data_IF_959637616540
#
_entry.id   IF_959637616540
#
_cell.length_a   1.000
_cell.length_b   1.000
_cell.length_c   1.000
_cell.angle_alpha   90.00
_cell.angle_beta   90.00
_cell.angle_gamma   90.00
#
_symmetry.space_group_name_H-M   'P 1'
#
loop_
_entity.id
_entity.type
_entity.pdbx_description
1 polymer ?
#
# COMPACT_ATOMS: atom_id res chain seq x y z
N UNK A 1 28.42 24.14 9.43
CA UNK A 1 27.11 23.78 9.48
C UNK A 1 26.18 22.16 9.23
N UNK A 2 26.18 21.82 10.34
CA UNK A 2 25.41 20.45 9.78
C UNK A 2 23.93 20.10 10.15
N UNK A 3 23.11 20.71 9.15
CA UNK A 3 22.15 20.91 9.41
C UNK A 3 21.36 19.36 9.43
N UNK A 4 21.82 18.35 9.98
CA UNK A 4 20.56 17.15 10.07
C UNK A 4 19.53 17.32 11.16
N UNK A 5 18.37 18.17 10.41
CA UNK A 5 17.61 18.31 11.29
C UNK A 5 16.43 17.09 10.86
N UNK A 6 16.81 16.05 12.19
CA UNK A 6 15.60 14.79 11.69
C UNK A 6 14.39 14.85 11.92
N UNK A 7 13.95 15.32 10.88
CA UNK A 7 12.58 15.31 10.41
C UNK A 7 12.03 14.66 11.57
N UNK A 8 10.42 15.38 12.53
CA UNK A 8 9.70 14.46 13.70
C UNK A 8 9.38 13.19 13.08
N UNK A 9 9.55 11.98 13.65
CA UNK A 9 8.62 10.68 13.30
C UNK A 9 7.66 11.21 12.98
N UNK A 10 6.81 11.00 12.23
CA UNK A 10 5.13 11.42 12.49
C UNK A 10 4.26 10.48 12.82
N UNK A 11 4.28 10.40 14.64
CA UNK A 11 3.05 9.61 14.98
C UNK A 11 1.71 9.72 14.23
N UNK A 12 1.07 8.56 13.45
CA UNK A 12 0.19 8.26 13.02
C UNK A 12 -0.41 8.13 14.01
N UNK A 13 -1.78 9.40 14.09
CA UNK A 13 -2.79 9.23 15.32
C UNK A 13 -3.65 7.79 15.28
N UNK A 14 -3.58 7.65 16.46
CA UNK A 14 -4.84 6.47 16.68
C UNK A 14 -6.54 6.78 15.34
N UNK A 15 -6.70 6.66 14.44
CA UNK A 15 -7.97 6.95 13.86
C UNK A 15 -8.95 6.34 15.11
N UNK A 16 -10.03 7.51 15.46
CA UNK A 16 -11.30 6.43 16.31
C UNK A 16 -11.78 5.99 15.61
N UNK A 17 -12.78 4.85 16.56
CA UNK A 17 -13.28 3.92 15.47
C UNK A 17 -14.73 4.53 14.89
N UNK A 18 -15.16 5.12 15.17
CA UNK A 18 -15.76 6.33 14.35
C UNK A 18 -15.53 6.84 12.83
N UNK A 19 -14.34 7.00 12.73
CA UNK A 19 -13.90 7.32 11.44
C UNK A 19 -13.72 5.80 10.29
N UNK A 20 -13.89 4.41 10.74
CA UNK A 20 -13.16 3.88 10.13
C UNK A 20 -14.37 3.52 9.09
N UNK A 21 -15.34 3.82 8.71
CA UNK A 21 -15.89 4.04 7.50
C UNK A 21 -15.87 5.24 6.82
N UNK A 22 -15.66 6.44 7.32
CA UNK A 22 -14.42 7.23 6.61
C UNK A 22 -13.48 7.17 5.95
N UNK A 23 -12.44 6.48 6.72
CA UNK A 23 -11.34 5.51 5.69
C UNK A 23 -11.60 4.85 4.74
N UNK A 24 -12.43 4.20 4.96
CA UNK A 24 -13.10 2.78 4.02
C UNK A 24 -13.42 3.38 2.41
N UNK A 25 -13.94 4.81 3.19
CA UNK A 25 -14.97 5.56 1.71
C UNK A 25 -13.63 5.93 1.36
N UNK A 26 -13.16 6.89 1.68
CA UNK A 26 -11.59 7.31 1.12
C UNK A 26 -10.73 6.52 0.12
N UNK A 27 -10.44 5.46 0.42
CA UNK A 27 -10.21 3.86 -0.02
C UNK A 27 -10.39 3.10 -1.10
N UNK A 28 -11.45 3.58 -0.96
CA UNK A 28 -12.53 3.02 -2.15
C UNK A 28 -12.61 4.39 -3.16
N UNK A 29 -12.83 5.26 -3.01
CA UNK A 29 -12.51 6.36 -3.73
C UNK A 29 -11.45 6.38 -5.04
N UNK A 30 -10.45 6.46 -4.15
CA UNK A 30 -8.86 6.02 -4.48
C UNK A 30 -9.32 5.08 -5.53
N UNK A 31 -9.56 4.03 -5.46
CA UNK A 31 -10.00 2.50 -6.33
C UNK A 31 -11.15 3.02 -7.20
N UNK A 32 -12.02 3.73 -7.26
CA UNK A 32 -12.70 4.31 -8.04
C UNK A 32 -12.14 5.71 -8.74
N UNK A 33 -11.25 6.13 -9.12
CA UNK A 33 -10.30 7.71 -9.19
C UNK A 33 -9.48 6.68 -10.21
N UNK A 34 -8.84 5.33 -9.80
CA UNK A 34 -7.73 5.32 -10.75
C UNK A 34 -8.36 4.20 -11.87
N UNK A 35 -9.89 4.20 -11.83
CA UNK A 35 -10.86 3.14 -12.74
C UNK A 35 -11.32 4.75 -13.66
N UNK A 36 -11.01 5.56 -12.98
CA UNK A 36 -11.69 6.72 -14.05
C UNK A 36 -10.89 7.68 -15.05
N UNK A 37 -9.55 7.37 -14.23
CA UNK A 37 -8.06 8.00 -14.83
C UNK A 37 -7.52 6.53 -16.11
N UNK A 38 -7.85 5.22 -15.61
CA UNK A 38 -7.68 3.98 -16.95
C UNK A 38 -8.68 4.20 -17.79
N UNK A 39 -9.74 4.50 -17.49
CA UNK A 39 -10.82 4.80 -18.69
C UNK A 39 -10.98 5.78 -19.49
N UNK A 40 -10.56 7.37 -19.22
CA UNK A 40 -10.63 8.34 -19.40
C UNK A 40 -10.03 8.42 -21.20
N UNK A 41 -11.40 8.94 -22.14
CA UNK A 41 -11.16 9.07 -23.55
C UNK A 41 -10.54 10.94 -23.37
N UNK A 42 -9.15 11.00 -23.26
CA UNK A 42 -9.05 12.74 -23.21
C UNK A 42 -7.94 12.78 -22.46
N UNK A 43 -7.18 12.15 -21.72
CA UNK A 43 -6.36 12.58 -19.98
C UNK A 43 -4.67 11.98 -21.02
N UNK A 44 -4.24 12.54 -20.56
CA UNK A 44 -2.22 12.33 -20.68
C UNK A 44 -2.63 10.68 -20.50
N UNK A 45 -1.85 10.29 -21.66
CA UNK A 45 -1.95 8.87 -21.93
C UNK A 45 -0.73 8.41 -20.80
N UNK A 46 -0.08 9.34 -20.27
CA UNK A 46 1.05 8.40 -19.45
C UNK A 46 0.21 7.85 -18.44
N UNK A 47 -0.59 8.91 -17.68
CA UNK A 47 -1.59 8.71 -16.68
C UNK A 47 -2.40 7.41 -16.73
N UNK A 48 -3.22 7.83 -17.57
CA UNK A 48 -3.81 6.17 -18.34
C UNK A 48 -3.53 5.34 -18.24
N UNK A 49 -2.12 5.07 -18.24
CA UNK A 49 -1.11 3.73 -18.68
C UNK A 49 -0.83 3.52 -17.47
N UNK A 50 -0.53 4.51 -16.81
CA UNK A 50 0.25 4.05 -15.23
C UNK A 50 -1.26 3.51 -14.21
N UNK A 51 -2.53 4.12 -14.46
CA UNK A 51 -3.43 3.86 -13.55
C UNK A 51 -4.08 2.50 -14.45
N UNK A 52 -3.79 2.13 -15.67
CA UNK A 52 -4.11 0.47 -16.00
C UNK A 52 -3.30 -0.45 -15.25
N UNK A 53 -1.91 -0.05 -15.66
CA UNK A 53 -1.01 -0.51 -14.59
C UNK A 53 -0.98 -1.20 -13.38
N UNK A 54 -1.38 -0.23 -12.37
CA UNK A 54 -1.50 -0.13 -11.43
C UNK A 54 -2.97 -1.21 -10.80
N UNK A 55 -4.21 -0.97 -11.93
CA UNK A 55 -4.79 -1.90 -11.36
C UNK A 55 -5.35 -3.24 -11.52
N UNK A 56 -4.20 -3.19 -12.99
CA UNK A 56 -4.44 -4.43 -14.05
C UNK A 56 -3.26 -5.38 -14.19
N UNK A 57 -1.82 -4.59 -13.72
CA UNK A 57 -1.04 -5.13 -13.99
C UNK A 57 -0.45 -6.60 -12.73
N UNK A 58 0.58 -7.07 -13.07
CA UNK A 58 1.29 -8.79 -12.59
C UNK A 58 0.80 -8.99 -11.47
N UNK A 59 0.88 -7.84 -10.70
CA UNK A 59 0.73 -7.66 -8.97
C UNK A 59 -0.33 -8.59 -8.35
N UNK A 60 -0.15 -9.37 -7.45
CA UNK A 60 -1.49 -10.75 -6.76
C UNK A 60 -1.71 -9.84 -5.35
N UNK A 61 -2.01 -10.75 -4.40
CA UNK A 61 -2.42 -10.05 -3.26
C UNK A 61 -1.51 -9.61 -2.44
N UNK A 62 -0.19 -9.02 -2.96
CA UNK A 62 1.10 -8.39 -2.36
C UNK A 62 0.82 -6.84 -3.37
N UNK A 63 0.23 -6.40 -3.94
CA UNK A 63 0.00 -5.51 -4.80
C UNK A 63 -0.38 -4.23 -4.01
N UNK A 64 -0.04 -3.02 -4.59
CA UNK A 64 -0.76 -1.68 -3.92
C UNK A 64 -2.13 -1.83 -4.26
N UNK A 65 -2.44 -2.11 -5.21
CA UNK A 65 -3.99 -2.20 -5.52
C UNK A 65 -4.94 -2.97 -4.08
N UNK A 66 -4.03 -4.41 -3.84
CA UNK A 66 -4.58 -5.32 -2.97
C UNK A 66 -4.89 -4.98 -1.96
N UNK A 67 -3.76 -4.25 -1.44
CA UNK A 67 -3.56 -3.51 -0.49
C UNK A 67 -5.15 -1.97 -0.17
N UNK A 68 -5.12 -1.10 -0.90
CA UNK A 68 -6.34 -0.41 -1.34
C UNK A 68 -7.35 -1.12 -0.75
N UNK A 69 -7.39 -2.41 -1.60
CA UNK A 69 -8.78 -3.17 -1.77
C UNK A 69 -9.43 -3.54 0.03
N UNK A 70 -8.06 -4.14 0.67
CA UNK A 70 -7.93 -4.25 1.96
C UNK A 70 -8.49 -3.16 2.76
N UNK A 71 -7.72 -2.04 2.64
CA UNK A 71 -8.07 -1.24 3.12
C UNK A 71 -9.47 -0.59 3.47
N UNK A 72 -10.12 -0.72 1.85
CA UNK A 72 -11.66 0.00 1.79
C UNK A 72 -12.42 -1.72 2.14
N UNK A 73 -12.04 -2.44 2.72
CA UNK A 73 -12.97 -3.57 2.71
C UNK A 73 -14.01 -4.04 1.75
N UNK A 74 -12.82 -4.30 0.70
CA UNK A 74 -13.68 -4.96 -0.35
C UNK A 74 -12.59 -5.86 -1.10
N UNK A 75 -12.98 -7.12 -2.00
CA UNK A 75 -12.62 -8.18 -2.30
C UNK A 75 -11.77 -8.04 -3.54
N UNK A 76 -10.19 -7.85 -3.51
CA UNK A 76 -9.72 -7.44 -4.31
C UNK A 76 -9.81 -8.60 -6.07
N UNK A 77 -10.08 -9.27 -5.73
CA UNK A 77 -10.07 -10.75 -6.82
C UNK A 77 -11.72 -10.31 -7.59
N UNK A 78 -12.65 -9.69 -7.14
CA UNK A 78 -14.00 -9.49 -7.78
C UNK A 78 -13.63 -8.23 -8.01
N UNK A 79 -13.06 -7.22 -7.38
CA UNK A 79 -12.63 -5.99 -7.98
C UNK A 79 -12.50 -5.94 -8.81
N UNK A 80 -11.51 -6.43 -9.06
CA UNK A 80 -10.14 -6.29 -10.03
C UNK A 80 -10.92 -6.93 -11.34
N UNK A 81 -11.62 -7.68 -11.00
CA UNK A 81 -12.30 -8.49 -12.36
C UNK A 81 -13.56 -7.44 -12.90
N UNK A 82 -13.89 -7.19 -11.75
CA UNK A 82 -15.11 -5.93 -12.68
C UNK A 82 -14.98 -4.32 -12.90
N UNK A 83 -13.56 -4.08 -12.34
CA UNK A 83 -12.35 -3.51 -13.45
C UNK A 83 -12.13 -3.48 -14.46
N UNK A 84 -11.84 -4.79 -14.87
CA UNK A 84 -11.18 -5.22 -16.26
C UNK A 84 -12.66 -5.41 -17.47
N UNK A 85 -13.36 -6.01 -16.78
CA UNK A 85 -14.74 -5.61 -17.54
C UNK A 85 -15.29 -4.28 -18.03
N UNK A 86 -15.37 -3.24 -16.66
CA UNK A 86 -15.93 -1.70 -17.52
C UNK A 86 -14.67 -1.04 -18.08
N UNK A 87 -13.18 -1.25 -17.87
CA UNK A 87 -12.14 -1.00 -19.14
C UNK A 87 -12.59 -1.91 -20.44
N UNK A 88 -13.04 -2.51 -20.28
CA UNK A 88 -13.63 -3.49 -21.52
C UNK A 88 -14.68 -2.76 -22.60
N UNK A 89 -15.92 -1.91 -21.88
CA UNK A 89 -16.74 -1.61 -22.05
C UNK A 89 -17.78 -2.07 -22.02
N UNK A 90 -17.84 -3.35 -21.02
CA UNK A 90 -18.93 -4.04 -20.60
C UNK A 90 -20.12 -3.35 -19.52
N UNK A 91 -20.98 -3.08 -20.09
CA UNK A 91 -21.94 -2.50 -19.52
C UNK A 91 -22.56 -3.32 -17.71
N UNK A 92 -21.58 -3.01 -16.73
CA UNK A 92 -21.53 -3.57 -15.98
C UNK A 92 -22.05 -2.48 -14.73
N UNK A 93 -22.41 -2.43 -13.91
CA UNK A 93 -22.78 -0.97 -12.97
C UNK A 93 -22.18 -1.34 -11.90
N UNK A 94 -21.35 -1.14 -11.08
CA UNK A 94 -20.34 -1.21 -10.24
C UNK A 94 -21.34 -1.18 -8.58
N UNK A 95 -21.94 -2.77 -8.11
CA UNK A 95 -22.51 -2.18 -6.50
C UNK A 95 -21.18 -3.06 -5.72
N UNK A 96 -20.71 -1.67 -5.21
CA UNK A 96 -19.84 -1.81 -4.60
C UNK A 96 -19.98 -3.10 -3.11
N UNK A 97 -21.78 -2.57 -3.00
CA UNK A 97 -22.09 -3.86 -1.74
C UNK A 97 -21.46 -5.46 -2.03
N UNK A 98 -21.63 -5.46 -3.14
CA UNK A 98 -21.53 -6.84 -3.24
C UNK A 98 -20.44 -7.32 -3.94
N UNK A 99 -19.21 -5.93 -3.37
CA UNK A 99 -17.74 -6.63 -3.08
C UNK A 99 -16.99 -6.89 -2.26
N UNK A 100 -17.97 -6.25 -0.77
CA UNK A 100 -17.32 -6.46 0.36
C UNK A 100 -17.60 -7.57 1.12
N UNK A 101 -15.76 -7.19 1.60
CA UNK A 101 -15.47 -8.63 2.30
C UNK A 101 -15.88 -9.16 3.13
N UNK A 102 -16.35 -10.44 3.53
CA UNK A 102 -16.74 -11.16 4.57
C UNK A 102 -16.32 -9.98 5.80
N UNK A 103 -16.59 -9.17 6.55
CA UNK A 103 -16.43 -8.83 7.75
C UNK A 103 -15.76 -9.75 8.92
N UNK A 104 -15.00 -9.88 9.01
CA UNK A 104 -13.68 -10.20 10.42
C UNK A 104 -13.81 -8.75 10.77
N UNK A 105 -14.13 -8.53 12.13
CA UNK A 105 -14.46 -7.36 12.65
C UNK A 105 -12.35 -6.87 13.22
N UNK A 106 -11.79 -7.79 13.86
CA UNK A 106 -10.73 -7.38 13.62
C UNK A 106 -9.30 -7.14 12.60
N UNK A 107 -9.75 -7.27 11.45
CA UNK A 107 -9.08 -7.37 10.31
C UNK A 107 -8.75 -6.09 9.89
N UNK A 108 -9.02 -5.14 10.14
CA UNK A 108 -9.36 -3.21 9.37
C UNK A 108 -8.05 -2.90 9.89
N UNK A 109 -8.19 -2.88 11.50
CA UNK A 109 -6.86 -2.03 12.33
C UNK A 109 -5.44 -3.09 11.29
N UNK A 110 -5.07 -4.15 11.69
CA UNK A 110 -4.13 -5.14 11.64
C UNK A 110 -4.18 -5.06 9.87
N UNK A 111 -4.62 -5.23 9.34
CA UNK A 111 -4.32 -4.68 7.64
C UNK A 111 -3.47 -3.44 7.30
N UNK A 112 -4.45 -2.35 8.31
CA UNK A 112 -4.07 -0.74 8.07
C UNK A 112 -2.58 -0.48 9.00
N UNK A 113 -2.46 -1.35 10.01
CA UNK A 113 -0.98 -1.09 10.45
C UNK A 113 0.13 -1.82 9.73
N UNK A 114 -0.14 -2.60 9.14
CA UNK A 114 0.43 -4.13 7.94
C UNK A 114 0.83 -2.99 6.83
N UNK A 115 -0.05 -2.09 6.07
CA UNK A 115 0.29 -1.81 5.03
C UNK A 115 1.11 -0.46 5.32
N UNK A 116 0.94 0.49 6.57
CA UNK A 116 1.39 1.55 6.99
C UNK A 116 3.06 1.43 7.13
N UNK A 117 3.34 0.31 7.87
CA UNK A 117 5.18 -0.44 7.95
C UNK A 117 5.25 -0.68 6.81
N UNK A 118 4.37 -1.06 5.58
CA UNK A 118 4.95 -1.97 4.29
C UNK A 118 5.50 -0.09 3.51
N UNK A 119 4.37 0.79 2.98
CA UNK A 119 4.59 2.12 2.90
C UNK A 119 5.58 2.83 3.16
N UNK A 120 5.80 3.14 4.93
CA UNK A 120 7.04 3.46 5.04
C UNK A 120 8.15 3.00 4.73
N UNK A 121 8.55 1.46 4.64
CA UNK A 121 9.54 0.69 4.00
C UNK A 121 9.71 1.39 2.46
N UNK A 122 8.61 1.12 1.90
CA UNK A 122 8.65 1.30 0.34
C UNK A 122 9.06 3.03 0.21
N UNK A 123 8.74 4.02 1.25
CA UNK A 123 9.02 5.53 1.25
C UNK A 123 10.47 5.78 1.37
N UNK A 124 11.21 4.96 2.09
CA UNK A 124 12.81 4.40 2.60
C UNK A 124 13.45 4.14 1.23
N UNK A 125 13.32 3.02 0.76
CA UNK A 125 13.69 2.47 0.70
C UNK A 125 13.87 3.60 -1.18
N UNK A 126 12.94 4.05 -1.68
CA UNK A 126 12.93 5.18 -2.58
C UNK A 126 13.88 6.35 -2.45
N UNK A 127 13.57 6.96 -0.89
CA UNK A 127 14.64 8.17 -0.74
C UNK A 127 15.91 7.22 -0.71
N UNK A 128 16.43 5.98 -0.33
CA UNK A 128 17.80 6.00 -0.96
C UNK A 128 18.30 5.07 -2.25
N UNK A 129 17.01 4.82 -2.58
CA UNK A 129 17.41 4.62 -4.10
C UNK A 129 17.73 6.23 -4.95
N UNK A 130 17.30 7.28 -4.09
CA UNK A 130 16.80 9.18 -5.03
C UNK A 130 18.76 8.93 -4.86
N UNK A 131 19.07 9.03 -2.94
CA UNK A 131 20.17 9.27 -2.39
C UNK A 131 21.52 8.62 -3.22
N UNK A 132 21.18 6.92 -3.26
CA UNK A 132 22.17 6.53 -4.23
C UNK A 132 22.34 7.63 -5.94
N UNK A 133 21.65 8.27 -6.58
CA UNK A 133 21.98 8.57 -8.16
C UNK A 133 22.28 10.01 -8.01
N UNK A 134 21.81 10.50 -6.46
CA UNK A 134 22.39 12.12 -6.47
C UNK A 134 23.83 11.55 -5.69
N UNK A 135 24.43 10.76 -5.23
CA UNK A 135 25.29 11.04 -4.53
C UNK A 135 25.92 9.18 -4.65
N UNK A 136 26.77 8.89 -6.08
CA UNK A 136 27.13 7.51 -6.65
C UNK A 136 28.29 7.14 -5.33
N UNK A 137 29.33 8.10 -4.82
CA UNK A 137 30.00 7.64 -4.02
C UNK A 137 30.58 7.30 -2.77
N UNK A 138 29.26 7.86 -1.86
CA UNK A 138 28.84 7.29 -0.35
C UNK A 138 28.76 6.31 0.32
N UNK A 139 29.24 4.92 -0.50
CA UNK A 139 28.91 3.58 -0.38
C UNK A 139 30.27 2.87 0.11
N UNK A 140 31.41 3.07 0.42
CA UNK A 140 32.02 2.29 0.96
C UNK A 140 32.76 3.03 2.40
N UNK A 141 32.10 2.55 3.57
CA UNK A 141 32.85 3.01 4.84
C UNK A 141 31.42 2.61 5.92
N UNK A 142 31.12 1.30 5.80
CA UNK A 142 30.51 0.37 7.16
C UNK A 142 30.92 -0.82 7.34
N UNK A 143 31.74 -1.49 7.14
CA UNK A 143 32.10 -3.04 7.87
C UNK A 143 31.55 -2.62 8.94
N UNK A 144 30.34 -3.72 9.11
CA UNK A 144 29.54 -4.54 10.05
C UNK A 144 30.50 -5.11 10.83
N UNK A 145 31.53 -5.28 11.63
CA UNK A 145 31.40 -6.71 12.59
C UNK A 145 30.47 -7.98 12.83
N UNK A 146 30.18 -8.34 12.20
CA UNK A 146 29.28 -10.14 12.72
C UNK A 146 30.53 -10.14 14.11
N UNK A 147 29.21 -9.83 15.02
CA UNK A 147 29.09 -10.96 15.86
C UNK A 147 27.82 -11.40 16.55
N UNK A 148 27.88 -12.41 16.02
CA UNK A 148 26.30 -13.90 16.20
C UNK A 148 27.08 -14.30 17.13
N UNK A 149 26.52 -13.68 18.17
CA UNK A 149 26.40 -14.77 19.67
C UNK A 149 24.65 -15.33 19.61
N UNK A 150 23.93 -15.85 19.46
CA UNK A 150 23.00 -16.96 19.65
C UNK A 150 23.65 -17.44 20.94
N UNK A 151 22.47 -17.44 22.17
CA UNK A 151 22.54 -18.52 23.37
C UNK A 151 21.46 -18.23 24.17
N UNK A 152 20.64 -19.46 24.39
CA UNK A 152 18.97 -19.70 24.27
C UNK A 152 18.51 -19.21 25.59
N UNK A 153 16.99 -18.87 25.70
CA UNK A 153 16.51 -19.13 27.04
C UNK A 153 16.26 -20.18 27.72
N UNK A 154 16.60 -20.06 29.05
CA UNK A 154 16.49 -21.60 30.19
C UNK A 154 15.32 -21.40 30.13
N UNK A 155 14.37 -23.12 29.82
CA UNK A 155 13.19 -23.53 30.22
C UNK A 155 13.34 -24.21 31.56
N UNK A 156 12.51 -23.45 32.13
CA UNK A 156 11.90 -23.77 33.73
C UNK A 156 11.10 -25.19 33.48
N UNK A 157 11.42 -26.48 33.85
CA UNK A 157 10.16 -27.47 34.52
C UNK A 157 10.90 -28.15 35.55
N UNK A 158 10.11 -28.95 36.55
CA UNK A 158 10.17 -29.92 37.92
C UNK A 158 11.01 -29.19 39.23
#
# INVERSE_FOLDING_TARGET
>A
MNDNEELPERKVAPIQETEEDLCRALWLAVAIQALIDASGKGGNSAYQTQAREWLLGKGGITSDFAAVCDLAGIDFAKTRRRFTKVLKGETESIDFRCTKKAHLRNRSQESRKRYFRRAERNARLRHEARSRILFPNAAMGSVASNDNSINQPMENYA
#
